data_IF_105241406626
#
_entry.id   IF_105241406626
#
_cell.length_a   1.000
_cell.length_b   1.000
_cell.length_c   1.000
_cell.angle_alpha   90.00
_cell.angle_beta   90.00
_cell.angle_gamma   90.00
#
_symmetry.space_group_name_H-M   'P 1'
#
loop_
_entity.id
_entity.type
_entity.pdbx_description
1 polymer ?
#
# COMPACT_ATOMS: atom_id res chain seq x y z
N UNK A 1 -16.75 -13.59 -13.96
CA UNK A 1 -16.08 -12.01 -14.36
C UNK A 1 -15.99 -11.79 -12.62
N UNK A 2 -14.82 -11.41 -12.25
CA UNK A 2 -14.11 -10.70 -11.17
C UNK A 2 -15.17 -9.26 -10.63
N UNK A 3 -16.02 -9.21 -10.00
CA UNK A 3 -16.29 -7.79 -9.62
C UNK A 3 -15.47 -6.81 -8.99
N UNK A 4 -14.63 -6.20 -9.12
CA UNK A 4 -14.18 -5.14 -8.62
C UNK A 4 -14.38 -4.90 -7.26
N UNK A 5 -13.40 -5.08 -6.61
CA UNK A 5 -13.50 -4.86 -5.10
C UNK A 5 -14.45 -3.74 -4.47
N UNK A 6 -14.50 -2.69 -5.30
CA UNK A 6 -14.96 -1.22 -4.77
C UNK A 6 -13.57 -0.25 -4.29
N UNK A 7 -12.48 -0.24 -4.42
CA UNK A 7 -11.59 -0.08 -3.59
C UNK A 7 -9.97 0.06 -4.76
N UNK A 8 -9.63 1.75 -4.68
CA UNK A 8 -8.60 1.60 -6.07
C UNK A 8 -7.05 1.89 -5.17
N UNK A 9 -5.92 1.43 -5.59
CA UNK A 9 -4.94 1.32 -5.39
C UNK A 9 -3.92 2.64 -5.93
N UNK A 10 -4.42 2.68 -7.03
CA UNK A 10 -3.95 4.17 -7.85
C UNK A 10 -5.30 4.73 -8.43
N UNK A 11 -5.25 6.07 -9.03
CA UNK A 11 -5.50 6.49 -10.03
C UNK A 11 -5.19 6.32 -11.38
N UNK A 12 -6.10 6.38 -12.50
CA UNK A 12 -5.83 6.61 -13.92
C UNK A 12 -4.48 6.86 -14.27
N UNK A 13 -4.00 6.46 -14.95
CA UNK A 13 -2.53 6.57 -15.76
C UNK A 13 -3.07 7.72 -16.99
N UNK A 14 -2.40 6.72 -18.18
CA UNK A 14 -3.15 7.50 -19.51
C UNK A 14 -4.28 6.92 -19.37
N UNK A 15 -5.54 7.31 -19.73
CA UNK A 15 -6.94 6.86 -20.05
C UNK A 15 -8.22 6.24 -18.71
N UNK A 16 -9.15 5.69 -18.33
CA UNK A 16 -10.05 6.24 -17.40
C UNK A 16 -9.80 4.89 -16.47
N UNK A 17 -9.48 3.65 -16.65
CA UNK A 17 -9.33 2.98 -15.70
C UNK A 17 -8.21 2.94 -14.37
N UNK A 18 -9.55 2.40 -13.85
CA UNK A 18 -8.92 2.72 -12.25
C UNK A 18 -8.36 1.11 -11.91
N UNK A 19 -7.15 1.28 -11.20
CA UNK A 19 -6.74 -0.17 -10.50
C UNK A 19 -6.83 -0.25 -9.32
N UNK A 20 -7.62 -1.52 -9.68
CA UNK A 20 -8.34 -2.10 -8.64
C UNK A 20 -7.54 -2.52 -7.64
N UNK A 21 -7.80 -2.65 -6.34
CA UNK A 21 -6.77 -2.72 -4.65
C UNK A 21 -6.41 -3.93 -4.47
N UNK A 22 -7.32 -4.81 -4.70
CA UNK A 22 -7.35 -6.13 -4.72
C UNK A 22 -6.21 -6.69 -5.24
N UNK A 23 -6.62 -6.47 -6.85
CA UNK A 23 -6.09 -6.76 -8.07
C UNK A 23 -4.19 -6.27 -7.58
N UNK A 24 -4.01 -5.35 -7.44
CA UNK A 24 -2.71 -4.42 -7.39
C UNK A 24 -1.93 -5.15 -5.71
N UNK A 25 -2.32 -5.55 -4.61
CA UNK A 25 -1.98 -6.43 -3.90
C UNK A 25 -1.99 -7.67 -3.91
N UNK A 26 -2.54 -8.55 -4.73
CA UNK A 26 -2.46 -10.01 -5.17
C UNK A 26 -1.05 -10.29 -6.26
N UNK A 27 -1.07 -9.29 -7.44
CA UNK A 27 0.02 -9.37 -8.34
C UNK A 27 1.30 -8.61 -7.55
N UNK A 28 1.40 -7.78 -6.48
CA UNK A 28 2.75 -7.45 -6.16
C UNK A 28 3.17 -8.10 -4.85
N UNK A 29 2.40 -8.98 -4.45
CA UNK A 29 2.62 -10.34 -3.85
C UNK A 29 3.52 -11.17 -4.81
N UNK A 30 2.97 -11.45 -5.43
CA UNK A 30 3.30 -12.70 -6.54
C UNK A 30 4.79 -12.02 -7.02
N UNK A 31 4.60 -11.10 -7.36
CA UNK A 31 6.02 -10.49 -7.83
C UNK A 31 6.93 -10.57 -6.74
N UNK A 32 6.63 -9.64 -5.19
CA UNK A 32 7.38 -10.21 -4.29
C UNK A 32 7.89 -11.49 -3.97
N UNK A 33 7.34 -12.43 -4.04
CA UNK A 33 7.41 -13.89 -3.72
C UNK A 33 8.79 -14.58 -5.03
N UNK A 34 8.40 -14.40 -5.91
CA UNK A 34 9.09 -14.83 -7.16
C UNK A 34 10.83 -14.32 -6.82
N UNK A 35 10.59 -12.51 -6.26
CA UNK A 35 12.23 -12.15 -5.66
C UNK A 35 12.74 -12.26 -4.79
N UNK A 36 11.67 -12.90 -3.62
CA UNK A 36 11.76 -13.94 -2.55
C UNK A 36 12.59 -15.08 -2.65
N UNK A 37 12.08 -16.12 -3.31
CA UNK A 37 12.32 -16.92 -3.52
C UNK A 37 13.82 -17.23 -3.60
N UNK A 38 14.42 -16.28 -4.62
CA UNK A 38 15.93 -15.97 -4.99
C UNK A 38 16.82 -16.24 -3.61
N UNK A 39 15.84 -16.26 -2.56
CA UNK A 39 16.48 -16.13 -1.15
C UNK A 39 15.95 -17.38 -0.15
N UNK A 40 15.47 -17.89 -0.42
CA UNK A 40 14.00 -19.00 -0.09
C UNK A 40 13.59 -18.05 1.21
N UNK A 41 12.94 -16.82 0.64
CA UNK A 41 12.13 -15.93 1.41
C UNK A 41 10.89 -15.63 1.23
N UNK A 42 10.59 -16.52 0.18
CA UNK A 42 9.44 -16.18 -0.95
C UNK A 42 8.06 -15.86 -0.31
N UNK A 43 7.38 -16.75 0.87
CA UNK A 43 6.57 -16.55 1.21
C UNK A 43 6.01 -15.37 2.74
N UNK A 44 8.02 -14.88 2.78
CA UNK A 44 7.42 -13.68 3.81
C UNK A 44 7.49 -12.45 2.62
N UNK A 45 8.12 -13.09 1.64
CA UNK A 45 8.04 -11.43 0.70
C UNK A 45 6.83 -11.35 0.28
N UNK A 46 6.11 -12.62 0.10
CA UNK A 46 4.59 -12.34 -0.11
C UNK A 46 3.42 -11.72 0.54
N UNK A 47 3.59 -12.27 1.73
CA UNK A 47 3.46 -11.47 3.03
C UNK A 47 3.61 -10.03 3.07
N UNK A 48 4.59 -9.43 2.64
CA UNK A 48 5.05 -7.98 2.34
C UNK A 48 4.46 -7.36 1.25
N UNK A 49 4.31 -8.09 0.40
CA UNK A 49 3.79 -7.58 -1.21
C UNK A 49 2.51 -7.35 -0.61
N UNK A 50 1.57 -8.44 -0.05
CA UNK A 50 0.10 -8.26 0.10
C UNK A 50 -0.04 -7.58 1.14
N UNK A 51 0.82 -7.39 2.70
CA UNK A 51 0.13 -6.55 3.58
C UNK A 51 0.24 -4.53 3.28
N UNK A 52 1.27 -4.49 2.27
CA UNK A 52 2.14 -3.33 2.40
C UNK A 52 1.44 -1.54 2.16
N UNK A 53 -0.05 -1.80 1.29
CA UNK A 53 -0.68 -1.26 1.00
C UNK A 53 -2.26 -1.32 1.16
N UNK A 54 -2.42 -2.13 2.53
CA UNK A 54 -3.61 -2.35 3.53
C UNK A 54 -4.08 -0.92 3.71
N UNK A 55 -3.96 -0.04 4.02
CA UNK A 55 -4.24 1.07 4.25
C UNK A 55 -5.12 2.19 3.31
N UNK A 56 -4.89 1.44 2.04
CA UNK A 56 -5.31 2.26 0.70
C UNK A 56 -6.90 1.64 0.74
N UNK A 57 -7.57 0.76 1.84
CA UNK A 57 -9.47 0.72 1.94
C UNK A 57 -9.74 1.60 2.98
N UNK A 58 -8.79 2.69 3.71
CA UNK A 58 -9.25 3.55 4.47
C UNK A 58 -10.09 4.74 3.73
N UNK A 59 -11.29 4.75 3.83
CA UNK A 59 -12.21 6.06 2.94
C UNK A 59 -11.46 7.33 3.10
N UNK A 60 -10.80 7.56 3.85
CA UNK A 60 -9.85 8.40 3.42
C UNK A 60 -9.00 9.03 2.26
N UNK A 61 -8.69 7.40 2.26
CA UNK A 61 -7.27 7.33 1.29
C UNK A 61 -8.15 6.94 -0.07
N UNK A 62 -9.64 6.51 -0.21
CA UNK A 62 -9.88 6.22 -1.46
C UNK A 62 -10.59 7.59 -1.53
N UNK A 63 -10.77 8.74 -1.04
CA UNK A 63 -11.31 10.05 -1.18
C UNK A 63 -10.36 10.66 -1.52
N UNK A 64 -9.43 10.81 -1.11
CA UNK A 64 -8.31 11.01 -1.83
C UNK A 64 -7.53 11.10 -3.37
N UNK A 65 -7.84 9.56 -3.51
CA UNK A 65 -7.78 9.25 -5.27
C UNK A 65 -8.78 10.04 -5.87
N UNK A 66 -10.17 10.31 -5.57
CA UNK A 66 -11.44 10.64 -6.34
C UNK A 66 -10.71 12.00 -6.56
N UNK A 67 -10.13 12.73 -5.27
CA UNK A 67 -9.63 14.23 -5.38
C UNK A 67 -8.30 14.35 -6.53
N UNK A 68 -7.99 13.55 -6.18
CA UNK A 68 -6.48 13.66 -7.00
C UNK A 68 -6.82 13.57 -8.90
N UNK A 69 -7.98 12.84 -9.10
CA UNK A 69 -8.37 12.74 -10.37
C UNK A 69 -9.38 13.56 -10.87
N UNK A 70 -9.94 14.17 -9.73
CA UNK A 70 -10.71 15.57 -10.63
C UNK A 70 -9.30 16.80 -10.18
N UNK A 71 -8.62 16.24 -9.94
CA UNK A 71 -7.53 17.78 -10.07
C UNK A 71 -6.97 17.44 -12.06
N UNK A 72 -6.73 16.16 -11.93
CA UNK A 72 -5.77 15.71 -12.84
C UNK A 72 -6.95 16.23 -14.24
N UNK A 73 -8.34 15.75 -13.93
CA UNK A 73 -9.02 15.83 -15.47
C UNK A 73 -9.93 17.51 -15.10
N UNK A 74 -9.90 17.92 -14.32
CA UNK A 74 -11.12 18.91 -14.39
C UNK A 74 -10.43 20.06 -14.16
N UNK A 75 -8.81 19.96 -13.93
CA UNK A 75 -8.33 21.31 -13.40
C UNK A 75 -8.04 21.91 -11.77
N UNK A 76 -9.14 21.02 -11.06
CA UNK A 76 -8.92 21.35 -9.77
C UNK A 76 -7.66 21.25 -9.21
N UNK A 77 -7.92 22.51 -8.19
CA UNK A 77 -6.48 22.17 -7.13
C UNK A 77 -6.16 20.61 -6.12
N UNK A 78 -5.28 19.95 -6.52
CA UNK A 78 -5.13 18.60 -6.17
C UNK A 78 -4.91 18.47 -4.22
N UNK A 79 -5.30 17.37 -3.62
CA UNK A 79 -4.80 17.43 -2.21
C UNK A 79 -3.69 17.98 -1.64
N UNK A 80 -3.19 19.09 -1.41
CA UNK A 80 -1.46 19.32 -0.86
C UNK A 80 -1.10 18.07 0.16
N UNK A 81 -1.59 17.04 0.53
CA UNK A 81 -1.08 16.19 1.32
C UNK A 81 -1.47 14.82 1.15
N UNK A 82 -0.34 13.67 0.91
CA UNK A 82 -1.23 12.03 0.87
C UNK A 82 -1.55 11.57 2.08
N UNK A 83 -2.99 11.00 2.02
CA UNK A 83 -3.24 10.38 3.27
C UNK A 83 -2.19 8.46 3.75
N UNK A 84 -1.52 8.60 4.97
CA UNK A 84 -0.32 8.05 5.23
C UNK A 84 -1.44 6.44 5.31
N UNK A 85 -0.80 5.58 4.82
CA UNK A 85 -1.99 4.11 4.54
C UNK A 85 -0.48 3.32 5.06
N UNK A 86 0.66 3.38 4.50
CA UNK A 86 1.66 2.60 5.15
C UNK A 86 1.75 1.73 6.84
N UNK A 87 0.89 2.74 7.68
CA UNK A 87 0.94 2.97 8.76
C UNK A 87 0.17 1.29 9.08
N UNK A 88 -1.09 1.51 8.31
CA UNK A 88 -1.62 0.66 8.88
C UNK A 88 -1.56 -1.04 8.20
N UNK A 89 -0.84 -1.12 6.99
CA UNK A 89 -0.03 -2.63 6.87
C UNK A 89 1.24 -2.57 8.05
N UNK A 90 1.72 -1.99 8.46
CA UNK A 90 2.92 -2.19 9.67
C UNK A 90 1.92 -2.64 10.70
N UNK A 91 0.85 -1.63 11.00
CA UNK A 91 0.78 -1.90 12.26
C UNK A 91 0.04 -3.66 12.21
N UNK A 92 -0.67 -4.16 11.07
CA UNK A 92 -1.25 -5.24 10.87
C UNK A 92 -0.01 -6.21 10.86
N UNK A 93 1.02 -6.11 10.27
CA UNK A 93 2.41 -6.88 10.58
C UNK A 93 2.85 -6.97 11.75
N UNK A 94 2.95 -5.97 12.96
CA UNK A 94 3.50 -6.07 14.06
C UNK A 94 2.94 -7.32 14.74
N UNK A 95 1.65 -7.52 14.92
CA UNK A 95 0.67 -8.30 15.29
C UNK A 95 0.44 -9.48 14.98
N UNK A 96 0.86 -9.46 13.45
CA UNK A 96 0.74 -10.85 12.09
C UNK A 96 1.89 -11.44 12.68
N UNK A 97 3.14 -10.56 12.44
CA UNK A 97 4.37 -11.18 11.58
C UNK A 97 5.59 -10.00 11.95
N UNK A 98 6.08 -9.64 13.06
CA UNK A 98 6.43 -8.45 13.36
C UNK A 98 7.84 -8.01 12.61
N UNK A 99 8.93 -9.01 12.23
CA UNK A 99 9.91 -8.53 11.26
C UNK A 99 9.30 -7.78 10.14
N UNK A 100 8.25 -7.86 9.69
CA UNK A 100 7.80 -7.17 8.57
C UNK A 100 6.78 -5.82 8.90
N UNK A 101 6.93 -5.34 10.02
CA UNK A 101 6.68 -4.12 10.41
C UNK A 101 7.19 -2.73 10.11
N UNK A 102 9.05 -3.04 10.04
CA UNK A 102 9.43 -2.22 9.13
C UNK A 102 10.29 -2.00 7.91
N UNK A 103 9.38 -3.13 7.11
CA UNK A 103 9.55 -3.18 5.81
C UNK A 103 8.57 -2.53 5.10
N UNK A 104 7.21 -3.01 5.98
CA UNK A 104 5.83 -2.32 5.06
C UNK A 104 5.83 -0.96 5.64
N UNK A 105 6.26 -0.28 7.38
CA UNK A 105 6.25 0.83 6.98
C UNK A 105 7.24 1.63 6.12
N UNK A 106 8.48 1.24 6.20
CA UNK A 106 9.48 2.41 5.41
C UNK A 106 9.28 2.52 3.37
N UNK A 107 7.49 1.51 3.21
CA UNK A 107 7.94 1.70 1.67
C UNK A 107 7.73 2.84 1.00
N UNK A 108 7.41 4.00 1.60
CA UNK A 108 6.99 5.60 1.05
C UNK A 108 8.14 5.99 1.74
N UNK A 109 8.89 6.14 2.64
CA UNK A 109 9.84 6.68 3.58
C UNK A 109 10.97 6.63 3.22
N UNK A 110 11.56 5.35 2.47
CA UNK A 110 13.03 4.59 2.89
C UNK A 110 12.40 3.83 3.97
N UNK A 111 13.57 2.87 4.33
CA UNK A 111 14.24 2.25 5.77
C UNK A 111 14.25 2.93 6.74
N UNK A 112 13.20 3.31 7.58
CA UNK A 112 13.27 3.84 9.09
C UNK A 112 14.54 2.87 9.83
N UNK A 113 15.17 3.46 10.42
CA UNK A 113 15.70 3.24 11.85
C UNK A 113 14.80 2.44 12.96
N UNK A 114 15.57 1.26 13.37
CA UNK A 114 14.07 0.44 13.97
C UNK A 114 13.76 1.38 15.17
N UNK A 115 14.69 2.19 15.60
CA UNK A 115 13.59 2.94 16.89
C UNK A 115 12.67 4.08 16.94
N UNK A 116 12.78 4.44 15.06
CA UNK A 116 11.58 5.56 14.79
C UNK A 116 10.29 4.55 14.48
N UNK A 117 10.31 3.82 13.29
CA UNK A 117 9.28 3.05 13.43
C UNK A 117 8.84 2.55 14.82
N UNK A 118 9.28 1.94 15.37
CA UNK A 118 9.10 1.63 17.30
C UNK A 118 7.88 2.82 17.58
N UNK A 119 8.39 3.98 17.51
CA UNK A 119 7.48 5.04 18.29
C UNK A 119 6.14 5.46 17.23
N UNK A 120 6.10 5.33 15.61
CA UNK A 120 5.41 5.66 14.96
C UNK A 120 4.60 4.23 14.67
N UNK A 121 4.19 3.36 15.62
CA UNK A 121 3.58 2.03 15.57
C UNK A 121 2.59 2.11 16.62
N UNK A 122 3.34 2.61 17.67
CA UNK A 122 2.85 2.46 18.93
C UNK A 122 3.22 1.71 20.00
N UNK A 123 4.80 1.12 19.74
CA UNK A 123 6.00 0.60 20.84
C UNK A 123 5.96 1.11 22.12
#
# INVERSE_FOLDING_TARGET
MDRGSGFYAHTPGEGEEWHDLVAHLRNTAVRARENGDKFGAGEVAYLAGLWHDLGKFNPAFQEYLIRCRRADRDGEVPPAKNVPHAVYGARFAREAYQPLTQVIHGHHAGLPGVEAARQRTGA
#
